data_IF_157302597478
#
_entry.id   IF_157302597478
#
_cell.length_a   1.000
_cell.length_b   1.000
_cell.length_c   1.000
_cell.angle_alpha   90.00
_cell.angle_beta   90.00
_cell.angle_gamma   90.00
#
_symmetry.space_group_name_H-M   'P 1'
#
loop_
_entity.id
_entity.type
_entity.pdbx_description
1 polymer ?
#
# COMPACT_ATOMS: atom_id res chain seq x y z
N UNK A 1 -5.12 -7.31 -3.53
CA UNK A 1 -5.40 -5.96 -2.78
C UNK A 1 -5.96 -6.85 -1.41
N UNK A 2 -5.31 -6.11 -0.43
CA UNK A 2 -5.58 -6.86 0.53
C UNK A 2 -6.33 -5.79 1.39
N UNK A 3 -7.84 -6.06 1.48
CA UNK A 3 -8.42 -5.18 2.79
C UNK A 3 -8.40 -5.20 3.97
N UNK A 4 -8.38 -4.11 4.68
CA UNK A 4 -8.37 -3.88 6.10
C UNK A 4 -9.25 -2.92 6.03
N UNK A 5 -10.52 -3.46 7.93
CA UNK A 5 -10.96 -3.08 8.29
C UNK A 5 -10.79 -1.04 8.38
N UNK A 6 -11.61 -0.30 8.72
CA UNK A 6 -11.89 1.01 8.80
C UNK A 6 -10.62 1.74 9.64
N UNK A 7 -10.53 1.26 10.82
CA UNK A 7 -9.76 1.62 12.29
C UNK A 7 -8.50 0.21 12.44
N UNK A 8 -8.03 -0.17 11.24
CA UNK A 8 -7.39 -0.66 11.45
C UNK A 8 -5.93 -0.43 11.29
N UNK A 9 -5.08 -0.63 12.33
CA UNK A 9 -3.69 -0.25 12.67
C UNK A 9 -2.74 -0.21 11.77
N UNK A 10 -2.94 -0.85 10.90
CA UNK A 10 -2.23 -1.28 9.31
C UNK A 10 -2.22 -0.14 8.60
N UNK A 11 -3.07 0.31 8.28
CA UNK A 11 -3.64 1.71 7.56
C UNK A 11 -3.24 3.17 8.10
N UNK A 12 -2.58 3.50 9.24
CA UNK A 12 -1.76 4.12 9.57
C UNK A 12 -0.25 4.15 9.81
N UNK A 13 -0.18 2.72 9.35
CA UNK A 13 1.37 2.45 10.07
C UNK A 13 1.88 2.48 8.49
N UNK A 14 4.07 3.07 8.89
CA UNK A 14 4.22 3.88 7.40
C UNK A 14 4.26 2.55 6.48
N UNK A 15 4.55 3.31 5.41
CA UNK A 15 3.90 2.16 4.51
C UNK A 15 5.75 1.20 4.22
N UNK A 16 6.81 1.90 4.77
CA UNK A 16 8.35 0.90 4.86
C UNK A 16 8.04 -0.38 5.81
N UNK A 17 7.69 0.83 6.85
CA UNK A 17 7.20 -1.11 8.30
C UNK A 17 5.65 -1.79 7.51
N UNK A 18 5.14 -1.40 7.05
CA UNK A 18 3.85 -2.00 6.26
C UNK A 18 4.61 -3.24 5.75
N UNK A 19 5.36 -2.95 4.58
CA UNK A 19 5.92 -3.59 3.53
C UNK A 19 7.00 -4.56 4.69
N UNK A 20 7.92 -4.15 5.39
CA UNK A 20 8.77 -5.14 6.10
C UNK A 20 8.05 -5.96 6.88
N UNK A 21 6.75 -5.76 7.21
CA UNK A 21 5.94 -6.65 7.78
C UNK A 21 5.36 -8.08 7.07
N UNK A 22 5.26 -7.49 6.15
CA UNK A 22 4.37 -8.60 4.90
C UNK A 22 6.04 -8.89 4.17
N UNK A 23 6.79 -8.98 4.35
CA UNK A 23 7.83 -9.72 3.46
C UNK A 23 8.42 -10.81 4.67
N UNK A 24 8.19 -10.03 6.34
CA UNK A 24 8.47 -11.26 7.32
C UNK A 24 7.59 -12.32 7.38
N UNK A 25 6.51 -12.49 6.77
CA UNK A 25 5.30 -13.50 6.78
C UNK A 25 5.07 -14.19 5.95
N UNK A 26 5.87 -13.84 4.31
CA UNK A 26 5.47 -14.33 3.11
C UNK A 26 7.17 -15.04 3.06
N UNK A 27 7.12 -16.63 2.42
CA UNK A 27 8.27 -17.26 2.37
C UNK A 27 8.65 -16.45 0.93
N UNK A 28 8.61 -16.11 0.25
CA UNK A 28 9.01 -14.78 -1.08
C UNK A 28 8.64 -13.58 -0.45
N UNK A 29 9.98 -12.71 -0.38
CA UNK A 29 9.60 -11.36 -0.11
C UNK A 29 9.69 -10.92 -1.08
N UNK A 30 9.61 -11.20 -2.70
CA UNK A 30 9.89 -10.48 -3.66
C UNK A 30 8.05 -10.35 -3.95
N UNK A 31 7.49 -11.39 -3.54
CA UNK A 31 5.95 -10.98 -3.83
C UNK A 31 5.31 -9.52 -3.33
N UNK A 32 5.86 -9.05 -2.27
CA UNK A 32 5.66 -7.60 -1.66
C UNK A 32 6.41 -6.59 -2.06
N UNK A 33 7.42 -7.07 -3.06
CA UNK A 33 8.08 -6.12 -3.45
C UNK A 33 7.67 -4.71 -3.70
N UNK A 34 6.36 -4.85 -4.58
CA UNK A 34 5.81 -3.12 -5.35
C UNK A 34 4.02 -3.38 -4.12
N UNK A 35 4.23 -3.93 -2.64
CA UNK A 35 3.10 -3.35 -1.61
C UNK A 35 3.05 -1.72 -1.46
N UNK A 36 1.94 -1.41 -1.38
CA UNK A 36 1.88 -0.17 -1.42
C UNK A 36 0.51 0.05 -0.54
N UNK A 37 0.70 1.16 0.22
CA UNK A 37 -0.60 1.45 1.03
C UNK A 37 -1.52 2.44 0.37
N UNK A 38 -3.23 2.14 0.72
CA UNK A 38 -3.89 2.61 0.28
C UNK A 38 -4.64 3.06 0.80
N UNK A 39 -6.10 3.86 1.03
CA UNK A 39 -7.12 4.52 1.81
C UNK A 39 -7.90 3.03 2.34
N UNK A 40 -8.11 2.13 1.42
CA UNK A 40 -8.84 0.72 1.93
C UNK A 40 -8.04 -0.30 2.34
N UNK A 41 -6.38 -0.21 2.40
CA UNK A 41 -5.79 -1.72 2.73
C UNK A 41 -4.43 -1.23 2.00
N UNK A 42 -4.20 -2.31 1.41
CA UNK A 42 -2.54 -2.58 1.27
C UNK A 42 -2.85 -2.74 -0.73
N UNK A 43 -2.78 -2.22 -1.24
CA UNK A 43 -2.25 -2.77 -3.43
C UNK A 43 -0.85 -3.40 -3.25
N UNK A 44 -1.15 -4.45 -4.20
CA UNK A 44 0.45 -4.83 -4.54
C UNK A 44 0.43 -5.50 -6.05
N UNK A 45 1.06 -4.97 -6.54
CA UNK A 45 1.21 -4.86 -8.01
C UNK A 45 1.25 -6.41 -8.25
N UNK A 46 0.84 -6.96 -9.21
CA UNK A 46 0.58 -8.72 -9.53
C UNK A 46 0.70 -8.68 -11.11
N UNK A 47 1.33 -8.13 -11.55
CA UNK A 47 0.54 -8.11 -13.73
C UNK A 47 1.46 -9.76 -14.21
N UNK A 48 1.94 -10.42 -13.43
CA UNK A 48 1.77 -11.83 -13.82
C UNK A 48 0.67 -12.67 -12.97
N UNK A 49 -0.27 -13.51 -13.78
CA UNK A 49 -0.71 -14.69 -13.07
C UNK A 49 -0.45 -15.27 -11.93
N UNK A 50 1.14 -15.61 -12.73
CA UNK A 50 1.60 -16.60 -10.96
C UNK A 50 1.52 -15.62 -9.99
N UNK A 51 2.54 -14.39 -9.98
CA UNK A 51 2.20 -13.53 -8.53
C UNK A 51 0.73 -13.48 -8.49
N UNK A 52 -0.18 -13.02 -9.40
CA UNK A 52 -1.43 -12.84 -8.21
C UNK A 52 -1.66 -13.98 -7.64
N UNK A 53 -1.90 -15.32 -8.32
CA UNK A 53 -1.97 -17.01 -7.54
C UNK A 53 -1.42 -17.16 -6.70
N UNK A 54 0.08 -16.75 -6.61
CA UNK A 54 1.41 -16.68 -5.36
C UNK A 54 0.74 -15.97 -3.88
N UNK A 55 0.44 -14.91 -4.24
CA UNK A 55 -0.14 -13.65 -3.21
C UNK A 55 -1.51 -14.70 -2.62
N UNK A 56 -2.80 -15.61 -3.68
CA UNK A 56 -3.81 -15.19 -3.35
C UNK A 56 -4.15 -16.89 -2.28
N UNK A 57 -2.80 -17.20 -2.66
CA UNK A 57 -2.75 -18.56 -1.76
C UNK A 57 -1.81 -18.57 -0.56
N UNK A 58 -1.35 -17.41 -0.16
CA UNK A 58 -1.38 -16.48 1.21
C UNK A 58 -1.98 -16.38 2.19
N UNK A 59 -3.53 -15.65 1.49
CA UNK A 59 -4.51 -14.83 2.13
C UNK A 59 -4.69 -15.27 3.81
N UNK A 60 -4.57 -16.44 3.90
CA UNK A 60 -4.86 -16.91 5.77
C UNK A 60 -3.94 -16.59 6.03
N UNK A 61 -2.57 -16.87 5.94
CA UNK A 61 -1.69 -15.96 6.76
C UNK A 61 -1.46 -14.46 6.86
N UNK A 62 -2.30 -13.62 5.62
CA UNK A 62 -2.46 -12.42 5.49
C UNK A 62 -3.69 -12.10 6.70
N UNK A 63 -4.32 -12.97 6.45
CA UNK A 63 -5.13 -12.61 7.50
C UNK A 63 -5.54 -12.89 9.06
N UNK A 64 -4.32 -13.93 8.92
CA UNK A 64 -4.13 -14.04 10.74
C UNK A 64 -2.98 -13.05 11.19
N UNK A 65 -1.94 -12.70 10.19
CA UNK A 65 -1.06 -11.63 10.47
C UNK A 65 -2.19 -9.66 11.06
N UNK A 66 -2.75 -9.92 9.93
CA UNK A 66 -3.99 -8.26 10.09
C UNK A 66 -5.39 -8.73 10.37
N UNK A 67 -5.81 -9.58 10.66
CA UNK A 67 -6.95 -9.47 11.17
C UNK A 67 -8.10 -9.67 10.48
N UNK A 68 -8.94 -10.70 10.37
CA UNK A 68 -10.67 -10.29 9.20
C UNK A 68 -9.87 -9.61 7.82
N UNK A 69 -8.58 -9.44 7.48
CA UNK A 69 -8.05 -9.19 6.09
C UNK A 69 -8.47 -10.04 4.98
N UNK A 70 -9.02 -9.19 4.16
CA UNK A 70 -9.55 -9.91 2.69
C UNK A 70 -8.86 -9.43 1.55
N UNK A 71 -8.38 -10.63 1.33
CA UNK A 71 -7.35 -10.52 0.21
C UNK A 71 -7.54 -10.80 -1.20
N UNK A 72 -7.87 -10.01 -2.09
CA UNK A 72 -9.16 -10.25 -3.39
C UNK A 72 -7.96 -9.99 -4.68
N UNK A 73 -8.35 -10.37 -6.04
CA UNK A 73 -7.85 -9.85 -7.27
C UNK A 73 -8.34 -8.57 -7.14
N UNK A 74 -7.61 -7.55 -7.66
CA UNK A 74 -8.35 -6.19 -8.23
C UNK A 74 -7.60 -6.39 -9.81
N UNK A 75 -8.83 -6.24 -10.23
CA UNK A 75 -8.81 -6.63 -11.84
C UNK A 75 -8.76 -5.29 -12.36
N UNK A 76 -9.15 -4.34 -11.91
CA UNK A 76 -10.08 -2.82 -12.21
C UNK A 76 -8.92 -1.63 -11.22
N UNK A 77 -8.46 -1.15 -11.74
CA UNK A 77 -7.51 0.47 -10.96
C UNK A 77 -8.32 1.39 -11.92
N UNK A 78 -9.26 2.09 -11.48
CA UNK A 78 -10.33 3.54 -12.28
C UNK A 78 -8.61 4.11 -11.63
N UNK A 79 -8.26 4.93 -12.74
CA UNK A 79 -7.17 5.50 -12.70
C UNK A 79 -8.03 7.16 -12.62
N UNK A 80 -8.18 7.78 -11.11
CA UNK A 80 -8.18 8.99 -11.15
C UNK A 80 -7.24 9.95 -11.54
N UNK A 81 -7.72 10.93 -12.19
CA UNK A 81 -6.47 12.28 -12.48
C UNK A 81 -6.86 13.48 -11.38
N UNK A 82 -5.50 12.76 -10.14
CA UNK A 82 -5.38 14.17 -9.49
C UNK A 82 -5.04 14.89 -10.29
N UNK A 83 -6.09 16.45 -10.49
CA UNK A 83 -5.16 17.36 -11.25
C UNK A 83 -4.08 17.97 -10.51
N UNK A 84 -3.03 18.28 -11.30
CA UNK A 84 -1.53 19.20 -10.82
C UNK A 84 -1.73 19.65 -9.50
N UNK A 85 -0.96 19.02 -8.49
CA UNK A 85 -0.62 19.33 -7.07
C UNK A 85 0.08 20.94 -6.95
N UNK A 86 -0.64 21.53 -6.01
CA UNK A 86 -0.54 22.95 -6.37
C UNK A 86 1.25 22.71 -5.70
N UNK A 87 1.96 23.44 -5.85
CA UNK A 87 3.82 23.47 -5.57
C UNK A 87 3.52 24.38 -4.26
N UNK A 88 4.25 24.03 -3.29
CA UNK A 88 4.23 24.69 -2.31
C UNK A 88 5.65 25.81 -2.99
N UNK A 89 4.47 27.44 -2.73
CA UNK A 89 5.58 28.95 -2.95
C UNK A 89 6.05 28.99 -1.66
N UNK A 90 7.60 28.60 -2.00
CA UNK A 90 8.42 28.76 -1.14
C UNK A 90 8.92 30.22 -0.96
N UNK A 91 7.87 31.48 -0.90
CA UNK A 91 8.42 32.86 -1.01
C UNK A 91 9.44 32.84 0.57
N UNK A 92 9.97 33.15 0.35
CA UNK A 92 11.52 33.39 1.18
C UNK A 92 11.22 34.92 1.17
N UNK A 93 10.10 35.68 2.17
CA UNK A 93 10.18 37.13 2.11
C UNK A 93 11.32 36.96 3.20
N UNK A 94 12.46 37.96 3.19
CA UNK A 94 13.97 38.15 4.01
C UNK A 94 13.46 39.87 3.58
N UNK A 95 13.06 39.94 3.23
CA UNK A 95 13.12 42.00 3.72
C UNK A 95 14.72 42.76 3.79
N UNK A 96 14.71 43.50 2.67
CA UNK A 96 15.61 44.36 2.05
C UNK A 96 15.60 45.47 3.66
N UNK A 97 17.20 45.32 4.17
CA UNK A 97 17.40 46.59 5.53
C UNK A 97 18.01 47.63 4.76
N UNK A 98 17.89 48.61 4.24
CA UNK A 98 18.16 50.03 4.05
C UNK A 98 19.75 50.24 4.77
#
# INVERSE_FOLDING_TARGET
MIHLEHDHEARKTEPFLLRQQLQRIIPDPSLMADAMQVLSGIAILAPKLAKAVAIIQHKDVIAQRFGKAISERQNSWTTFIIGSLPKPQTSMDGKETL
#
